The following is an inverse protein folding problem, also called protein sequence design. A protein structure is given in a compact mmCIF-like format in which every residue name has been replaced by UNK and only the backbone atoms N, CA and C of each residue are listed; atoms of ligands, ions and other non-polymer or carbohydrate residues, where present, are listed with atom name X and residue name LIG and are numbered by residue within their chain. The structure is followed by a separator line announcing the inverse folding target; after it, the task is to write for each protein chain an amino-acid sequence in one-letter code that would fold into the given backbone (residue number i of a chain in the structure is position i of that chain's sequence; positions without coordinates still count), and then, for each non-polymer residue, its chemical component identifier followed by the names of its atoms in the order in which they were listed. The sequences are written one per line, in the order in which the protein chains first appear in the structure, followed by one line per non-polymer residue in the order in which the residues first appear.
data_IF_420102065432
#
_entry.id   IF_420102065432
#
_cell.length_a   1.000
_cell.length_b   1.000
_cell.length_c   1.000
_cell.angle_alpha   90.00
_cell.angle_beta   90.00
_cell.angle_gamma   90.00
#
_symmetry.space_group_name_H-M   'P 1'
#
loop_
_entity.id
_entity.type
_entity.pdbx_description
1 polymer ?
#
# COMPACT_ATOMS: atom_id res chain seq x y z
N UNK A 1 -15.71 -8.54 9.05
CA UNK A 1 -14.62 -7.18 8.44
C UNK A 1 -15.59 -6.83 7.14
N UNK A 2 -15.02 -5.48 7.52
CA UNK A 2 -15.50 -4.04 6.80
C UNK A 2 -13.77 -4.23 5.54
N UNK A 3 -14.40 -4.35 4.78
CA UNK A 3 -13.13 -4.03 3.46
C UNK A 3 -13.47 -2.72 2.82
N UNK A 4 -14.64 -2.24 2.59
CA UNK A 4 -15.18 -0.78 1.87
C UNK A 4 -16.14 -0.26 2.02
N UNK A 5 -16.56 0.66 1.85
CA UNK A 5 -17.83 1.39 2.40
C UNK A 5 -17.83 2.07 0.49
N UNK A 6 -19.28 2.07 0.07
CA UNK A 6 -19.54 2.33 -1.44
C UNK A 6 -20.88 3.10 -0.72
N UNK A 7 -21.31 4.27 -1.01
CA UNK A 7 -22.74 4.95 -0.81
C UNK A 7 -22.09 6.84 -1.03
N UNK A 8 -22.93 7.58 0.02
CA UNK A 8 -23.36 8.59 -0.23
C UNK A 8 -22.46 9.36 0.90
N UNK A 9 -22.02 10.73 0.37
CA UNK A 9 -21.22 11.31 1.67
C UNK A 9 -22.27 12.69 2.20
N UNK A 10 -22.89 11.74 3.52
CA UNK A 10 -23.53 12.62 4.22
C UNK A 10 -23.17 13.83 5.00
N UNK A 11 -21.83 13.73 5.11
CA UNK A 11 -21.38 14.98 5.72
C UNK A 11 -19.82 14.67 6.11
N UNK A 12 -19.21 15.40 6.52
CA UNK A 12 -17.86 15.12 6.96
C UNK A 12 -17.40 16.45 8.47
N UNK A 13 -16.45 15.90 9.34
CA UNK A 13 -15.65 17.03 10.19
C UNK A 13 -14.19 16.52 10.14
N UNK A 14 -13.86 17.52 10.96
CA UNK A 14 -11.98 17.68 10.46
C UNK A 14 -11.26 16.39 10.89
N UNK A 15 -12.04 15.24 11.40
CA UNK A 15 -11.60 13.98 11.79
C UNK A 15 -12.25 12.88 11.07
N UNK A 16 -13.96 12.98 10.65
CA UNK A 16 -14.36 12.04 10.34
C UNK A 16 -15.18 11.95 9.34
N UNK A 17 -15.53 11.21 8.06
CA UNK A 17 -16.52 11.62 7.07
C UNK A 17 -17.91 10.53 7.24
N UNK A 18 -18.94 10.59 7.05
CA UNK A 18 -20.17 10.16 7.28
C UNK A 18 -20.59 9.63 6.19
N UNK A 19 -20.53 8.31 6.03
CA UNK A 19 -20.93 7.63 4.89
C UNK A 19 -22.62 6.87 4.84
N UNK A 20 -23.07 7.36 3.95
CA UNK A 20 -24.49 6.66 3.79
C UNK A 20 -24.67 5.70 3.20
N UNK A 21 -24.84 4.46 3.41
CA UNK A 21 -25.11 3.04 2.58
C UNK A 21 -26.73 2.59 2.61
N UNK A 22 -26.95 2.62 1.87
CA UNK A 22 -28.46 2.95 2.43
C UNK A 22 -29.50 2.52 3.17
N UNK A 23 -29.39 3.96 3.76
CA UNK A 23 -29.47 4.40 5.15
C UNK A 23 -29.37 3.87 6.26
N UNK A 24 -27.89 3.32 6.49
CA UNK A 24 -26.97 2.83 7.46
C UNK A 24 -25.64 4.09 7.26
N UNK A 25 -25.83 4.64 8.45
CA UNK A 25 -24.55 6.01 8.90
C UNK A 25 -23.52 5.05 9.38
N UNK A 26 -22.24 5.08 8.62
CA UNK A 26 -20.98 5.12 8.95
C UNK A 26 -20.08 6.12 8.95
N UNK A 27 -19.75 6.76 10.14
CA UNK A 27 -18.60 7.60 10.85
C UNK A 27 -17.27 6.69 10.71
N UNK A 28 -16.65 7.67 9.65
CA UNK A 28 -15.02 6.74 9.37
C UNK A 28 -14.09 7.97 9.98
N UNK A 29 -12.92 7.25 10.36
CA UNK A 29 -11.55 8.47 10.85
C UNK A 29 -10.87 8.46 9.51
N UNK A 30 -10.70 9.46 9.51
CA UNK A 30 -9.80 9.78 8.08
C UNK A 30 -8.75 10.79 7.80
N UNK A 31 -7.50 10.60 7.12
CA UNK A 31 -6.84 11.65 7.41
C UNK A 31 -6.87 12.87 6.96
N UNK A 32 -6.35 14.07 7.24
CA UNK A 32 -7.20 15.16 6.93
C UNK A 32 -6.35 15.08 5.15
N UNK A 33 -5.78 14.54 4.67
CA UNK A 33 -5.26 14.58 3.13
C UNK A 33 -6.44 14.29 2.88
N UNK A 34 -7.09 13.18 3.00
CA UNK A 34 -7.78 12.29 2.70
C UNK A 34 -9.34 12.55 2.68
N UNK A 35 -9.35 13.46 3.53
CA UNK A 35 -11.11 14.17 3.89
C UNK A 35 -10.89 15.20 3.25
N UNK A 36 -9.89 16.41 2.71
CA UNK A 36 -9.80 17.58 1.94
C UNK A 36 -9.97 17.04 0.34
N UNK A 37 -10.05 15.77 -0.09
CA UNK A 37 -10.18 14.86 -1.02
C UNK A 37 -11.88 14.40 -1.70
N UNK A 38 -12.53 14.12 -0.43
CA UNK A 38 -13.68 13.68 -1.02
C UNK A 38 -14.24 14.52 -1.20
N UNK A 39 -15.60 14.00 -2.13
CA UNK A 39 -16.48 14.63 -3.06
C UNK A 39 -17.09 15.94 -2.32
N UNK A 40 -18.13 16.48 -2.44
CA UNK A 40 -19.20 17.25 -1.89
C UNK A 40 -20.40 15.99 -1.26
N UNK A 41 -20.90 16.93 -0.17
CA UNK A 41 -21.74 16.25 0.65
C UNK A 41 -23.05 15.80 -0.44
N UNK A 42 -23.74 14.63 -0.08
CA UNK A 42 -24.43 13.88 -1.49
C UNK A 42 -24.21 13.43 -2.48
N UNK A 43 -22.69 13.59 -2.44
CA UNK A 43 -21.96 12.82 -3.78
C UNK A 43 -21.72 11.40 -3.94
N UNK A 44 -21.99 10.24 -4.66
CA UNK A 44 -21.04 9.24 -4.06
C UNK A 44 -19.60 9.01 -4.34
N UNK A 45 -19.44 8.28 -2.83
CA UNK A 45 -17.64 7.90 -2.53
C UNK A 45 -17.58 6.21 -2.34
N UNK A 46 -16.55 5.99 -2.91
CA UNK A 46 -15.83 4.70 -2.14
C UNK A 46 -14.53 4.85 -1.16
N UNK A 47 -14.48 4.26 0.09
CA UNK A 47 -13.22 4.04 0.53
C UNK A 47 -13.36 3.27 1.45
N UNK A 48 -12.11 3.06 1.12
CA UNK A 48 -11.58 1.34 1.64
C UNK A 48 -11.39 1.40 3.29
N UNK A 49 -11.25 0.36 4.24
CA UNK A 49 -11.53 0.70 5.52
C UNK A 49 -10.57 -0.57 6.20
N UNK A 50 -10.44 -0.36 7.26
CA UNK A 50 -10.26 -0.91 8.62
C UNK A 50 -10.92 -0.81 9.44
N UNK A 51 -11.29 -2.18 9.87
CA UNK A 51 -11.78 -1.59 11.49
C UNK A 51 -11.35 -2.11 12.61
N UNK A 52 -10.96 -1.09 13.35
CA UNK A 52 -10.19 -1.79 14.91
C UNK A 52 -11.37 -2.39 15.70
N UNK A 53 -11.26 -3.36 16.13
CA UNK A 53 -12.00 -3.67 17.56
C UNK A 53 -11.02 -4.02 18.49
N UNK A 54 -11.57 -3.12 19.76
CA UNK A 54 -10.19 -3.38 21.07
C UNK A 54 -11.37 -2.96 22.19
N UNK A 55 -10.70 -3.06 23.46
CA UNK A 55 -11.46 -3.48 24.35
C UNK A 55 -12.11 -1.55 24.81
N UNK A 56 -12.04 -0.77 24.39
CA UNK A 56 -12.34 0.55 24.14
C UNK A 56 -13.86 0.99 22.91
N UNK A 57 -13.89 -0.29 22.12
CA UNK A 57 -14.99 0.19 21.36
C UNK A 57 -14.17 -0.51 20.30
N UNK A 58 -15.34 -0.51 19.33
CA UNK A 58 -15.09 -0.58 17.65
C UNK A 58 -15.01 0.49 16.72
N UNK A 59 -13.80 0.73 16.12
CA UNK A 59 -13.75 2.12 15.41
C UNK A 59 -13.46 1.73 14.15
N UNK A 60 -13.91 2.33 13.12
CA UNK A 60 -13.58 2.51 11.39
C UNK A 60 -12.96 3.54 11.22
N UNK A 61 -11.74 3.09 10.22
CA UNK A 61 -11.04 4.17 9.47
C UNK A 61 -10.79 3.92 7.99
N UNK A 62 -10.95 5.21 7.58
CA UNK A 62 -11.14 4.85 6.11
C UNK A 62 -9.47 5.38 5.10
N UNK A 63 -9.79 5.22 4.11
CA UNK A 63 -8.59 5.52 2.86
C UNK A 63 -9.38 5.88 1.43
N UNK A 64 -8.62 6.65 0.75
CA UNK A 64 -9.34 7.09 -0.44
C UNK A 64 -8.32 5.78 -1.51
N UNK A 65 -6.87 5.12 -1.27
CA UNK A 65 -6.23 4.39 -1.47
C UNK A 65 -6.17 2.92 -1.27
N UNK A 66 -5.40 2.01 -1.71
CA UNK A 66 -4.95 0.73 -0.91
C UNK A 66 -3.74 1.05 -0.46
N UNK A 67 -2.69 1.63 -1.09
CA UNK A 67 -1.52 2.10 -0.57
C UNK A 67 -1.45 2.74 0.63
N UNK A 68 -2.67 3.98 1.13
CA UNK A 68 -3.03 4.50 2.24
C UNK A 68 -3.34 3.80 3.30
N UNK A 69 -4.26 2.53 2.82
CA UNK A 69 -4.36 1.68 3.98
C UNK A 69 -3.22 0.72 4.26
N UNK A 70 -2.82 0.59 3.20
CA UNK A 70 -1.16 -0.62 3.61
C UNK A 70 -0.51 -0.09 4.58
N UNK A 71 -0.12 1.34 4.29
CA UNK A 71 0.75 2.32 4.97
C UNK A 71 0.23 2.36 6.57
N UNK A 72 -1.18 2.55 6.48
CA UNK A 72 -1.71 2.42 8.08
C UNK A 72 -2.01 1.06 8.82
N UNK A 73 -1.91 -0.11 7.97
CA UNK A 73 -2.26 -1.11 8.67
C UNK A 73 -0.32 -1.55 9.14
N UNK A 74 0.54 -1.06 8.30
CA UNK A 74 1.96 -1.42 8.85
C UNK A 74 2.32 -0.31 10.00
N UNK A 75 2.12 0.90 10.01
CA UNK A 75 2.06 2.02 10.76
C UNK A 75 1.44 1.52 12.29
N UNK A 76 0.05 1.22 12.44
CA UNK A 76 -0.42 0.47 13.73
C UNK A 76 0.41 -1.15 14.50
N UNK A 77 1.00 -1.26 13.18
CA UNK A 77 1.66 -2.64 14.01
C UNK A 77 3.06 -2.33 14.32
N UNK A 78 3.53 -1.08 14.62
CA UNK A 78 4.76 -1.06 15.22
C UNK A 78 4.31 -0.50 16.71
N UNK A 79 5.21 -0.59 17.41
CA UNK A 79 5.23 -1.01 19.06
C UNK A 79 4.95 0.65 19.42
N UNK A 80 3.88 1.28 19.80
CA UNK A 80 4.20 2.72 20.34
C UNK A 80 3.14 3.39 19.40
N UNK A 81 2.59 3.14 18.39
CA UNK A 81 2.34 3.84 17.28
C UNK A 81 0.87 3.29 17.44
N UNK A 82 -0.24 4.21 17.71
CA UNK A 82 -1.95 3.60 17.84
C UNK A 82 -2.48 4.79 16.27
N UNK A 83 -3.68 4.14 16.18
CA UNK A 83 -4.55 4.40 15.31
C UNK A 83 -4.44 6.26 14.89
N UNK A 84 -4.21 6.86 15.91
CA UNK A 84 -4.41 8.00 15.65
C UNK A 84 -3.22 8.98 15.42
N UNK A 85 -1.77 7.86 15.55
CA UNK A 85 -0.76 8.70 15.36
C UNK A 85 -0.39 7.87 13.83
N UNK A 86 -1.47 7.31 13.23
CA UNK A 86 -0.86 6.56 12.20
C UNK A 86 -1.76 7.91 11.20
N UNK A 87 -3.00 7.69 11.57
CA UNK A 87 -3.88 8.95 10.64
C UNK A 87 -2.87 10.30 10.96
N UNK A 88 -2.63 10.94 12.09
CA UNK A 88 -1.71 12.01 11.57
C UNK A 88 0.01 11.87 10.94
N UNK A 89 0.09 10.54 10.76
CA UNK A 89 1.22 10.07 9.88
C UNK A 89 0.94 10.53 8.12
N UNK A 90 -0.33 9.53 7.86
CA UNK A 90 -1.02 10.03 6.87
C UNK A 90 -1.27 11.63 6.79
N UNK A 91 -1.78 12.28 7.01
CA UNK A 91 -2.04 13.72 7.13
C UNK A 91 -0.76 14.68 6.94
N UNK A 92 0.64 14.19 7.36
CA UNK A 92 1.62 14.97 7.70
C UNK A 92 2.84 14.53 6.00
N UNK A 93 2.59 13.36 5.39
CA UNK A 93 2.91 12.92 4.53
C UNK A 93 2.18 11.97 3.50
N UNK A 94 2.22 11.94 2.23
CA UNK A 94 2.02 11.27 1.46
C UNK A 94 2.80 9.89 1.78
N UNK A 95 1.95 8.73 1.07
CA UNK A 95 2.60 7.44 1.58
C UNK A 95 4.03 6.93 0.64
N UNK A 96 4.03 8.02 -0.50
CA UNK A 96 5.52 7.90 -0.90
C UNK A 96 6.17 8.81 -0.39
N UNK A 97 6.48 9.91 0.35
CA UNK A 97 6.90 10.67 0.71
C UNK A 97 7.33 10.41 2.44
N UNK A 98 6.80 9.62 2.93
CA UNK A 98 7.39 8.81 4.11
C UNK A 98 7.52 7.60 3.85
N UNK A 99 7.99 6.63 2.63
CA UNK A 99 8.22 5.83 2.67
C UNK A 99 10.13 6.33 2.03
N UNK A 100 10.06 7.58 1.59
CA UNK A 100 11.48 7.64 1.23
C UNK A 100 12.10 8.30 2.19
N UNK A 101 11.41 9.00 3.32
CA UNK A 101 11.61 9.01 4.42
C UNK A 101 12.09 7.76 5.24
N UNK A 102 11.78 7.01 5.55
CA UNK A 102 11.70 5.88 6.26
C UNK A 102 13.16 5.42 5.48
N UNK A 103 13.13 5.17 4.32
CA UNK A 103 14.34 4.90 2.95
C UNK A 103 15.64 5.59 3.54
N UNK A 104 15.58 6.86 3.88
CA UNK A 104 16.46 8.27 3.89
C UNK A 104 16.88 8.15 5.70
N UNK A 105 16.29 6.89 6.21
CA UNK A 105 16.29 7.03 8.13
C UNK A 105 16.15 8.48 8.47
N UNK A 106 15.35 8.81 7.61
CA UNK A 106 15.39 10.38 8.22
C UNK A 106 14.46 10.91 9.60
N UNK A 107 15.45 11.09 10.69
CA UNK A 107 14.24 10.75 12.31
C UNK A 107 13.79 11.93 12.32
N UNK A 108 14.68 12.62 12.03
CA UNK A 108 14.08 14.50 12.08
C UNK A 108 12.98 14.54 11.05
N UNK A 109 12.53 14.08 9.83
CA UNK A 109 11.50 14.26 9.06
C UNK A 109 10.37 13.48 10.02
N UNK A 110 10.13 12.14 10.32
CA UNK A 110 9.67 11.61 11.01
C UNK A 110 8.83 11.80 12.33
N UNK A 111 9.90 12.64 12.82
CA UNK A 111 9.26 12.91 14.23
C UNK A 111 8.52 14.37 14.15
N UNK A 112 8.12 15.32 12.68
CA UNK A 112 7.43 16.01 12.70
C UNK A 112 5.76 15.32 12.55
N UNK A 113 5.38 14.45 12.77
CA UNK A 113 4.64 13.55 12.43
C UNK A 113 3.92 14.33 14.45
N UNK A 114 2.51 14.62 14.66
CA UNK A 114 1.67 14.70 15.79
C UNK A 114 1.87 13.80 16.70
N UNK A 115 2.27 12.92 17.90
CA UNK A 115 2.46 12.62 18.71
C UNK A 115 3.83 11.43 18.60
N UNK A 116 4.69 11.97 17.56
CA UNK A 116 5.88 11.06 17.34
C UNK A 116 7.50 11.58 18.13
N UNK A 117 7.46 11.14 19.20
CA UNK A 117 9.06 11.26 19.66
C UNK A 117 10.03 10.88 19.31
N UNK A 118 11.25 10.81 19.45
CA UNK A 118 12.61 10.63 18.68
C UNK A 118 12.75 8.69 18.95
N UNK A 119 12.62 8.23 19.81
CA UNK A 119 12.39 6.86 20.27
C UNK A 119 11.75 6.50 19.68
N UNK A 120 10.37 6.74 19.30
CA UNK A 120 8.69 6.34 18.09
C UNK A 120 9.43 6.50 16.92
N UNK A 121 9.73 7.65 16.08
CA UNK A 121 10.50 8.00 14.93
C UNK A 121 11.37 7.09 14.53
N UNK A 122 12.59 6.46 15.55
CA UNK A 122 13.18 5.80 15.15
C UNK A 122 12.82 4.35 14.65
N UNK A 123 11.89 3.76 15.88
CA UNK A 123 11.19 2.66 15.89
C UNK A 123 10.17 2.54 14.36
N UNK A 124 9.39 3.72 13.98
CA UNK A 124 8.65 3.73 12.79
C UNK A 124 9.52 3.20 11.66
N UNK A 125 10.65 4.22 11.77
CA UNK A 125 11.57 3.89 10.04
C UNK A 125 12.33 2.43 10.68
N UNK A 126 13.38 1.93 11.47
CA UNK A 126 13.26 0.50 11.59
C UNK A 126 12.45 -1.01 11.15
N UNK A 127 11.46 -0.32 11.97
CA UNK A 127 10.03 -1.72 11.47
C UNK A 127 9.28 -1.81 10.38
N UNK A 128 9.07 -0.36 9.52
CA UNK A 128 8.75 -0.22 8.39
C UNK A 128 9.94 -0.60 7.13
N UNK A 129 11.08 0.10 7.50
CA UNK A 129 12.03 0.03 6.53
C UNK A 129 12.15 -2.29 6.33
N UNK A 130 12.28 -2.85 7.48
CA UNK A 130 12.35 -4.33 7.42
C UNK A 130 10.82 -4.62 7.02
N UNK A 131 10.12 -3.80 6.71
CA UNK A 131 8.77 -4.16 6.05
C UNK A 131 8.46 -4.06 4.53
N UNK A 132 9.54 -2.94 3.50
CA UNK A 132 9.46 -2.63 2.53
C UNK A 132 10.74 -3.47 2.04
N UNK A 133 11.61 -4.19 2.77
CA UNK A 133 12.12 -5.37 1.80
C UNK A 133 11.51 -6.90 1.93
N UNK A 134 10.27 -6.92 2.42
CA UNK A 134 9.45 -8.01 2.14
C UNK A 134 8.15 -7.81 1.44
N UNK A 135 8.64 -6.58 0.39
CA UNK A 135 7.37 -6.15 -0.85
C UNK A 135 6.42 -5.44 -0.96
N UNK A 136 6.58 -4.74 0.06
CA UNK A 136 5.87 -3.53 0.03
C UNK A 136 6.14 -2.27 -1.56
N UNK A 137 7.24 -2.55 -1.74
CA UNK A 137 7.55 -1.78 -2.90
C UNK A 137 6.23 -2.05 -4.06
N UNK A 138 5.90 -3.31 -3.91
CA UNK A 138 5.32 -3.81 -5.26
C UNK A 138 3.28 -2.79 -4.82
N UNK A 139 3.38 -2.61 -3.54
CA UNK A 139 1.70 -2.14 -3.24
C UNK A 139 2.18 -0.83 -3.41
N UNK A 140 3.67 0.08 -3.48
CA UNK A 140 3.06 1.25 -4.76
C UNK A 140 3.94 1.48 -5.68
N UNK A 141 4.34 0.22 -6.77
CA UNK A 141 4.20 0.12 -7.89
C UNK A 141 2.83 0.20 -8.85
N UNK A 142 2.00 0.11 -8.07
CA UNK A 142 0.75 0.08 -8.91
C UNK A 142 -0.12 1.81 -8.80
N UNK A 143 0.84 2.33 -8.89
CA UNK A 143 0.54 3.80 -9.93
C UNK A 143 1.15 3.73 -10.93
N UNK A 144 0.50 2.79 -11.94
CA UNK A 144 0.08 3.50 -13.68
C UNK A 144 0.68 2.39 -14.52
N UNK A 145 -0.02 2.49 -15.65
CA UNK A 145 0.84 1.84 -16.52
C UNK A 145 2.13 1.80 -16.64
N UNK A 146 3.17 1.04 -16.95
CA UNK A 146 4.54 1.50 -17.15
C UNK A 146 5.24 2.62 -18.07
N UNK A 147 5.78 3.50 -17.30
CA UNK A 147 5.84 4.82 -17.37
C UNK A 147 7.02 4.19 -18.99
N UNK A 148 7.56 3.42 -19.16
CA UNK A 148 8.27 2.93 -20.04
C UNK A 148 8.04 1.42 -20.87
N UNK A 149 8.49 1.18 -21.77
CA UNK A 149 8.31 -0.34 -22.75
C UNK A 149 9.49 -1.00 -21.75
N UNK A 150 10.57 -0.72 -21.22
CA UNK A 150 11.39 -1.71 -20.43
C UNK A 150 11.00 -1.85 -19.16
N UNK A 151 9.85 -0.84 -18.91
CA UNK A 151 9.77 -1.14 -17.17
C UNK A 151 8.60 -2.44 -17.16
N UNK A 152 7.50 -2.45 -18.07
CA UNK A 152 7.20 -3.38 -18.66
C UNK A 152 7.51 -4.90 -19.00
N UNK A 153 8.48 -4.70 -19.83
CA UNK A 153 8.92 -5.62 -19.95
C UNK A 153 10.11 -6.55 -18.87
N UNK A 154 10.53 -5.74 -18.06
CA UNK A 154 11.40 -5.93 -16.45
C UNK A 154 10.18 -6.75 -15.23
N UNK A 155 8.90 -6.07 -15.65
CA UNK A 155 8.28 -6.75 -14.47
C UNK A 155 7.33 -7.81 -15.04
N UNK A 156 7.30 -8.28 -16.51
CA UNK A 156 6.83 -9.61 -17.22
C UNK A 156 8.34 -10.65 -17.21
N UNK A 157 8.93 -10.11 -17.16
CA UNK A 157 10.40 -11.10 -16.80
C UNK A 157 10.35 -11.42 -15.71
N UNK A 158 10.20 -10.56 -14.40
CA UNK A 158 9.84 -10.89 -12.85
C UNK A 158 9.15 -11.65 -13.04
N UNK A 159 8.18 -11.55 -13.35
CA UNK A 159 6.90 -12.67 -13.78
C UNK A 159 6.87 -14.04 -13.30
N UNK A 160 7.28 -14.16 -14.94
CA UNK A 160 7.90 -15.71 -15.45
C UNK A 160 9.06 -15.89 -14.84
N UNK A 161 9.92 -15.54 -14.13
CA UNK A 161 10.64 -15.98 -13.24
C UNK A 161 9.87 -16.46 -11.86
N UNK A 162 9.42 -15.68 -11.31
CA UNK A 162 8.59 -16.33 -10.39
C UNK A 162 7.67 -17.15 -10.44
N UNK A 163 7.02 -17.71 -11.86
CA UNK A 163 6.41 -18.56 -12.04
C UNK A 163 7.49 -20.06 -12.35
N UNK A 164 8.50 -20.00 -12.95
CA UNK A 164 9.46 -20.95 -13.06
C UNK A 164 9.74 -21.16 -11.55
N UNK A 165 10.28 -20.49 -10.71
CA UNK A 165 10.42 -21.08 -9.17
C UNK A 165 9.16 -21.59 -8.87
N UNK A 166 7.60 -21.35 -8.85
CA UNK A 166 6.80 -22.13 -8.45
C UNK A 166 6.39 -23.34 -9.13
N UNK A 167 7.39 -23.82 -10.30
CA UNK A 167 7.55 -24.93 -11.22
C UNK A 167 8.46 -25.75 -10.40
N UNK A 168 9.18 -25.19 -9.56
CA UNK A 168 10.19 -26.13 -9.18
C UNK A 168 12.17 -25.42 -9.82
N UNK A 169 11.82 -24.74 -10.85
CA UNK A 169 13.44 -24.73 -11.21
C UNK A 169 14.35 -24.04 -10.10
N UNK A 170 15.59 -24.11 -10.25
CA UNK A 170 16.31 -23.31 -9.42
C UNK A 170 16.56 -21.92 -10.21
N UNK A 171 16.80 -20.66 -9.01
CA UNK A 171 17.19 -19.25 -9.81
C UNK A 171 17.48 -19.10 -10.72
N UNK A 172 18.87 -19.95 -10.94
CA UNK A 172 19.85 -20.19 -11.99
C UNK A 172 19.53 -20.24 -13.50
N UNK A 173 18.70 -21.45 -13.48
CA UNK A 173 18.06 -22.16 -14.01
C UNK A 173 17.27 -21.30 -14.84
N UNK A 174 16.19 -20.52 -13.87
CA UNK A 174 15.11 -19.69 -14.37
C UNK A 174 15.49 -18.64 -15.02
N UNK A 175 17.05 -17.93 -14.70
CA UNK A 175 17.80 -16.68 -14.84
C UNK A 175 18.43 -16.85 -16.84
N UNK A 176 19.40 -18.12 -16.89
CA UNK A 176 19.66 -18.66 -17.98
C UNK A 176 18.55 -18.68 -19.07
N UNK A 177 17.66 -19.30 -18.65
CA UNK A 177 16.58 -19.95 -19.67
C UNK A 177 15.56 -18.55 -20.31
N UNK A 178 15.56 -17.57 -19.58
CA UNK A 178 14.62 -16.38 -19.89
C UNK A 178 16.20 -15.33 -20.45
N UNK A 179 16.88 -15.75 -20.33
CA UNK A 179 18.32 -14.82 -20.93
C UNK A 179 17.74 -15.10 -23.13
N UNK A 180 17.90 -13.60 -23.11
CA UNK A 180 17.47 -13.64 -24.74
C UNK A 180 16.23 -13.52 -25.12
N UNK A 181 15.24 -13.57 -24.09
CA UNK A 181 13.66 -13.68 -24.40
C UNK A 181 13.58 -12.13 -25.27
N UNK A 182 12.16 -12.60 -25.94
CA UNK A 182 11.77 -11.32 -26.97
C UNK A 182 11.31 -10.59 -25.79
N UNK A 183 11.31 -9.18 -25.89
CA UNK A 183 11.03 -7.79 -25.32
C UNK A 183 9.64 -7.54 -25.32
N UNK A 184 9.04 -7.89 -26.05
CA UNK A 184 8.08 -7.93 -26.41
C UNK A 184 6.32 -8.77 -26.42
N UNK A 185 7.56 -10.02 -25.62
CA UNK A 185 7.01 -11.16 -25.31
C UNK A 185 6.07 -10.72 -23.21
N UNK A 186 4.42 -11.62 -23.95
CA UNK A 186 3.84 -11.36 -22.60
C UNK A 186 4.51 -12.45 -21.53
N UNK A 187 3.95 -12.22 -20.84
CA UNK A 187 4.61 -13.64 -19.43
C UNK A 187 4.52 -14.73 -19.77
N UNK A 188 3.18 -15.31 -20.76
CA UNK A 188 2.79 -16.77 -20.55
C UNK A 188 4.27 -16.78 -21.98
N UNK A 189 4.49 -16.39 -22.69
CA UNK A 189 4.88 -16.49 -23.83
C UNK A 189 6.76 -16.69 -23.06
N UNK A 190 6.94 -15.72 -22.72
CA UNK A 190 8.27 -15.85 -21.76
C UNK A 190 8.30 -17.11 -20.80
N UNK A 191 7.30 -18.06 -19.91
CA UNK A 191 7.50 -19.12 -19.36
C UNK A 191 7.47 -20.25 -20.32
N UNK A 192 6.87 -20.17 -21.75
CA UNK A 192 7.01 -21.24 -22.64
C UNK A 192 7.91 -20.99 -22.90
N UNK A 193 8.77 -20.26 -23.34
CA UNK A 193 10.78 -19.87 -24.28
C UNK A 193 11.50 -20.19 -23.04
N UNK A 194 11.63 -20.53 -21.78
CA UNK A 194 11.99 -20.73 -20.76
C UNK A 194 11.52 -21.91 -20.53
N UNK A 195 10.62 -22.74 -21.15
CA UNK A 195 10.50 -23.98 -21.00
C UNK A 195 10.86 -24.74 -21.63
N UNK A 196 10.61 -24.54 -23.23
CA UNK A 196 10.91 -24.79 -24.01
C UNK A 196 12.82 -24.99 -23.87
N UNK A 197 13.61 -24.03 -23.14
CA UNK A 197 15.25 -24.22 -23.36
C UNK A 197 15.47 -25.35 -22.14
N UNK A 198 14.57 -25.96 -20.80
CA UNK A 198 14.73 -26.08 -20.20
C UNK A 198 14.89 -27.75 -19.88
N UNK A 199 14.13 -28.21 -21.86
CA UNK A 199 14.12 -29.06 -22.13
C UNK A 199 12.67 -30.22 -21.67
N UNK A 200 11.33 -29.32 -21.12
CA UNK A 200 10.22 -29.58 -21.16
C UNK A 200 9.24 -29.21 -21.87
#
# INVERSE_FOLDING_TARGET
MIAFLKGALAGKTAACAYIDVQGVGYAVGMSQGALSKLPAVGEPVQVHTYLQVSDNGIALYGFLTLEEKALFERLIGVSGVGPKVALAALSSFTPEALVAAVQAQDVAAVQKIPGVGKKTASRIILELKGSFDQGLASLFDVSGAPSSAAEAAAERLKGAREALLALGFASAEAEVALKGAPEDADENALIKYALKRLGK
#
